data_IF_774745231319
#
_entry.id   IF_774745231319
#
_cell.length_a   1.000
_cell.length_b   1.000
_cell.length_c   1.000
_cell.angle_alpha   90.00
_cell.angle_beta   90.00
_cell.angle_gamma   90.00
#
_symmetry.space_group_name_H-M   'P 1'
#
loop_
_entity.id
_entity.type
_entity.pdbx_description
1 polymer ?
#
# COMPACT_ATOMS: atom_id res chain seq x y z
N UNK A 1 22.48 -7.21 19.43
CA UNK A 1 21.97 -6.75 17.94
C UNK A 1 20.47 -5.38 18.71
N UNK A 2 21.24 -4.17 18.11
CA UNK A 2 19.56 -3.09 18.57
C UNK A 2 18.71 -3.41 17.88
N UNK A 3 17.47 -2.76 19.45
CA UNK A 3 16.30 -2.71 18.43
C UNK A 3 15.77 -2.28 17.28
N UNK A 4 17.08 -1.07 16.77
CA UNK A 4 16.84 -0.13 15.81
C UNK A 4 17.60 -1.14 14.79
N UNK A 5 18.21 -2.24 14.63
CA UNK A 5 18.66 -3.12 13.63
C UNK A 5 18.18 -4.30 13.32
N UNK A 6 17.64 -4.70 14.50
CA UNK A 6 16.12 -5.95 14.36
C UNK A 6 15.13 -4.77 13.28
N UNK A 7 14.65 -4.07 13.87
CA UNK A 7 13.50 -2.93 13.04
C UNK A 7 13.38 -3.48 11.60
N UNK A 8 14.76 -2.38 11.69
CA UNK A 8 15.57 -2.67 9.72
C UNK A 8 15.27 -3.46 9.16
N UNK A 9 15.90 -4.95 9.90
CA UNK A 9 16.26 -5.99 9.15
C UNK A 9 14.69 -6.68 8.89
N UNK A 10 13.57 -6.89 9.67
CA UNK A 10 12.45 -7.26 9.82
C UNK A 10 11.84 -6.27 8.88
N UNK A 11 11.80 -4.88 8.19
CA UNK A 11 11.24 -4.01 7.48
C UNK A 11 11.99 -4.62 6.17
N UNK A 12 12.92 -5.12 6.02
CA UNK A 12 13.93 -5.12 4.81
C UNK A 12 13.44 -6.49 4.21
N UNK A 13 13.23 -7.39 5.42
CA UNK A 13 12.66 -9.03 5.33
C UNK A 13 11.40 -8.88 4.65
N UNK A 14 10.70 -8.12 4.93
CA UNK A 14 8.97 -8.22 4.78
C UNK A 14 9.29 -7.90 3.57
N UNK A 15 9.66 -6.56 2.71
CA UNK A 15 10.01 -5.80 1.29
C UNK A 15 10.80 -7.26 0.46
N UNK A 16 11.73 -8.13 0.70
CA UNK A 16 11.86 -9.50 0.01
C UNK A 16 10.81 -10.73 0.19
N UNK A 17 10.02 -10.75 1.19
CA UNK A 17 9.39 -12.16 1.17
C UNK A 17 8.24 -11.83 0.90
N UNK A 18 7.52 -10.22 0.62
CA UNK A 18 6.32 -9.89 0.72
C UNK A 18 6.28 -9.83 -0.85
N UNK A 19 7.41 -9.04 -1.31
CA UNK A 19 7.25 -8.32 -2.93
C UNK A 19 8.13 -9.56 -3.78
N UNK A 20 9.57 -9.68 -3.49
CA UNK A 20 9.96 -10.24 -4.57
C UNK A 20 9.88 -11.70 -4.40
N UNK A 21 9.78 -12.52 -3.35
CA UNK A 21 9.54 -13.61 -3.79
C UNK A 21 8.26 -13.98 -4.77
N UNK A 22 6.97 -13.43 -4.11
CA UNK A 22 5.71 -14.04 -5.10
C UNK A 22 5.56 -13.42 -6.43
N UNK A 23 6.18 -12.16 -6.86
CA UNK A 23 6.32 -11.67 -7.96
C UNK A 23 7.14 -12.70 -8.21
N UNK A 24 8.37 -13.51 -7.87
CA UNK A 24 9.41 -13.96 -8.65
C UNK A 24 8.76 -14.92 -8.76
N UNK A 25 7.42 -16.02 -7.97
CA UNK A 25 6.84 -17.11 -8.35
C UNK A 25 6.00 -16.54 -9.38
N UNK A 26 5.48 -15.52 -9.48
CA UNK A 26 4.69 -15.18 -10.81
C UNK A 26 5.35 -15.37 -11.98
N UNK A 27 6.30 -14.80 -11.87
CA UNK A 27 7.18 -14.96 -13.53
C UNK A 27 7.76 -15.89 -13.40
N UNK A 28 8.54 -16.86 -12.90
CA UNK A 28 9.48 -17.97 -13.64
C UNK A 28 8.13 -19.28 -13.67
N UNK A 29 6.70 -18.76 -13.46
CA UNK A 29 5.63 -19.54 -13.78
C UNK A 29 4.68 -19.52 -15.05
N UNK A 30 3.88 -19.95 -15.40
CA UNK A 30 2.44 -19.66 -16.54
C UNK A 30 2.24 -18.65 -15.94
N UNK A 31 2.26 -17.92 -16.66
CA UNK A 31 1.28 -17.02 -16.47
C UNK A 31 -0.18 -16.82 -16.54
N UNK A 32 -1.19 -17.28 -15.89
CA UNK A 32 -2.34 -17.74 -15.22
C UNK A 32 -3.15 -16.79 -14.21
N UNK A 33 -4.25 -16.77 -14.70
CA UNK A 33 -4.99 -15.61 -13.66
C UNK A 33 -5.05 -16.10 -12.13
N UNK A 34 -5.38 -17.69 -12.03
CA UNK A 34 -4.97 -18.56 -10.90
C UNK A 34 -3.57 -18.37 -10.04
N UNK A 35 -2.72 -17.73 -10.78
CA UNK A 35 -1.46 -17.77 -10.14
C UNK A 35 -1.43 -16.41 -9.75
N UNK A 36 -2.09 -15.62 -10.51
CA UNK A 36 -1.83 -14.43 -10.18
C UNK A 36 -2.14 -13.84 -9.42
N UNK A 37 -3.70 -14.14 -8.80
CA UNK A 37 -4.57 -14.11 -7.82
C UNK A 37 -3.84 -14.77 -6.33
N UNK A 38 -2.60 -15.78 -6.44
CA UNK A 38 -2.57 -16.50 -5.65
C UNK A 38 -1.19 -15.55 -4.76
N UNK A 39 -0.34 -15.34 -5.91
CA UNK A 39 0.76 -14.49 -5.82
C UNK A 39 0.41 -13.39 -4.85
N UNK A 40 -0.57 -12.37 -5.62
CA UNK A 40 -1.49 -11.07 -5.24
C UNK A 40 -1.91 -11.51 -3.48
N UNK A 41 -2.21 -12.53 -3.31
CA UNK A 41 -2.46 -12.76 -1.83
C UNK A 41 -1.34 -13.15 -0.87
N UNK A 42 -0.56 -13.97 -1.22
CA UNK A 42 0.83 -13.70 -1.03
C UNK A 42 1.42 -12.79 -0.30
N UNK A 43 1.62 -11.96 -1.27
CA UNK A 43 1.93 -10.48 -1.22
C UNK A 43 1.49 -9.95 -0.05
N UNK A 44 -0.06 -9.85 0.02
CA UNK A 44 -0.77 -9.03 0.62
C UNK A 44 -0.69 -9.87 2.63
N UNK A 45 -0.99 -10.66 1.93
CA UNK A 45 -0.34 -11.75 3.61
C UNK A 45 1.05 -11.33 4.01
N UNK A 46 1.94 -11.23 3.59
CA UNK A 46 3.48 -11.10 4.22
C UNK A 46 3.50 -9.68 4.35
N UNK A 47 3.58 -9.15 3.37
CA UNK A 47 3.64 -7.52 3.66
C UNK A 47 2.74 -7.09 5.23
N UNK A 48 1.48 -7.34 4.94
CA UNK A 48 0.38 -7.09 6.00
C UNK A 48 1.33 -7.56 7.80
N UNK A 49 1.27 -8.95 7.64
CA UNK A 49 2.20 -9.61 8.41
C UNK A 49 3.09 -8.86 9.17
N UNK A 50 4.04 -8.68 7.84
CA UNK A 50 5.62 -7.83 8.65
C UNK A 50 5.35 -6.61 9.30
N UNK A 51 4.60 -6.25 8.74
CA UNK A 51 4.07 -4.86 8.91
C UNK A 51 3.69 -4.59 10.43
N UNK A 52 3.01 -5.36 10.71
CA UNK A 52 2.37 -5.65 11.84
C UNK A 52 3.66 -6.40 13.09
N UNK A 53 4.04 -7.36 12.76
CA UNK A 53 5.35 -7.96 13.59
C UNK A 53 6.28 -6.29 13.26
N UNK A 54 6.79 -5.83 13.02
CA UNK A 54 7.49 -4.49 12.80
C UNK A 54 6.71 -3.50 13.85
N UNK A 55 5.67 -3.21 13.87
CA UNK A 55 4.78 -2.83 14.78
C UNK A 55 5.30 -3.23 16.10
N UNK A 56 4.79 -4.34 16.28
CA UNK A 56 4.94 -4.95 17.54
C UNK A 56 6.12 -4.71 18.18
N UNK A 57 7.06 -5.20 17.33
CA UNK A 57 8.78 -4.63 17.43
C UNK A 57 9.14 -3.75 18.74
N UNK A 58 8.82 -2.71 17.30
CA UNK A 58 8.71 -0.67 17.54
C UNK A 58 8.19 -0.31 19.27
N UNK A 59 6.68 -0.91 19.71
CA UNK A 59 6.03 -0.73 20.59
C UNK A 59 6.16 -1.54 21.60
N UNK A 60 6.86 -2.80 21.89
CA UNK A 60 7.03 -3.85 23.26
C UNK A 60 8.76 -4.28 22.59
N UNK A 61 9.66 -3.39 23.55
CA UNK A 61 11.02 -3.34 23.16
C UNK A 61 11.59 -4.78 24.08
N UNK A 62 10.74 -4.80 24.99
CA UNK A 62 10.63 -6.50 25.44
C UNK A 62 10.30 -7.49 24.94
N UNK A 63 9.86 -7.13 24.08
CA UNK A 63 9.86 -8.66 23.33
C UNK A 63 10.80 -8.88 22.45
N UNK A 64 11.56 -8.03 21.72
CA UNK A 64 12.77 -7.83 21.29
C UNK A 64 14.42 -8.55 22.26
N UNK A 65 13.85 -8.29 23.49
CA UNK A 65 14.75 -8.72 24.63
C UNK A 65 14.74 -10.01 25.45
N UNK A 66 15.16 -11.39 25.04
CA UNK A 66 15.29 -12.06 25.51
C UNK A 66 16.74 -12.03 25.94
N UNK A 67 17.36 -10.83 25.96
CA UNK A 67 18.56 -10.51 26.84
C UNK A 67 19.75 -9.29 26.71
N UNK A 68 19.75 -8.94 28.10
CA UNK A 68 20.47 -7.89 29.07
C UNK A 68 19.52 -6.37 29.55
N UNK A 69 19.38 -6.74 30.49
CA UNK A 69 18.70 -5.33 31.12
C UNK A 69 19.17 -4.85 30.68
N UNK A 70 18.64 -3.57 30.36
CA UNK A 70 18.42 -1.82 30.60
C UNK A 70 17.49 -1.30 30.13
N UNK A 71 16.69 -0.89 31.56
CA UNK A 71 15.53 -0.18 31.45
C UNK A 71 15.56 1.09 31.40
N UNK A 72 15.99 1.79 30.01
CA UNK A 72 15.56 3.22 29.63
C UNK A 72 14.35 3.87 29.07
N UNK A 73 13.97 4.63 29.62
CA UNK A 73 13.04 5.70 28.99
C UNK A 73 11.86 5.68 27.93
N UNK A 74 10.68 5.42 28.68
CA UNK A 74 9.45 5.20 27.89
C UNK A 74 8.62 6.39 28.19
N UNK A 75 9.21 8.07 27.76
CA UNK A 75 8.39 9.31 28.24
C UNK A 75 8.54 10.06 26.64
N UNK A 76 8.18 9.30 25.95
CA UNK A 76 8.06 10.20 24.25
C UNK A 76 6.89 9.56 23.26
N UNK A 77 6.16 8.53 23.68
CA UNK A 77 5.86 7.73 22.68
C UNK A 77 4.42 8.03 22.43
N UNK A 78 3.73 9.05 22.88
CA UNK A 78 2.12 8.83 21.95
C UNK A 78 2.05 9.93 20.88
N UNK A 79 3.32 10.82 20.90
CA UNK A 79 3.46 12.08 19.98
C UNK A 79 3.84 11.31 18.89
N UNK A 80 4.92 10.54 19.10
CA UNK A 80 5.48 9.27 17.87
C UNK A 80 4.40 8.58 17.11
N UNK A 81 3.67 8.01 17.92
CA UNK A 81 2.21 6.91 17.74
C UNK A 81 1.43 7.80 16.90
N UNK A 82 1.19 8.71 17.38
CA UNK A 82 0.06 9.68 16.40
C UNK A 82 0.76 10.10 15.02
N UNK A 83 1.75 10.24 14.93
CA UNK A 83 2.62 10.51 13.47
C UNK A 83 2.77 9.73 12.73
N UNK A 84 2.83 8.04 13.34
CA UNK A 84 2.98 7.28 12.47
C UNK A 84 1.70 6.52 11.99
N UNK A 85 0.48 6.67 13.00
CA UNK A 85 -0.31 6.26 12.45
C UNK A 85 -1.02 7.31 11.36
N UNK A 86 -0.35 8.46 11.05
CA UNK A 86 -0.76 9.31 10.30
C UNK A 86 -0.40 8.92 9.10
N UNK A 87 1.25 8.64 9.12
CA UNK A 87 1.44 8.07 7.84
C UNK A 87 0.97 7.38 7.15
N UNK A 88 0.14 6.09 8.04
CA UNK A 88 -0.07 5.03 7.83
C UNK A 88 -1.66 5.51 7.00
N UNK A 89 -2.26 6.28 7.25
CA UNK A 89 -3.51 6.85 7.24
C UNK A 89 -3.64 7.38 5.80
N UNK A 90 -2.37 8.67 5.58
CA UNK A 90 -1.55 8.99 4.51
C UNK A 90 -1.87 8.35 3.16
N UNK A 91 -0.94 7.15 3.50
CA UNK A 91 -0.68 6.08 2.69
C UNK A 91 -2.13 4.96 2.23
N UNK A 92 -2.61 4.53 3.25
CA UNK A 92 -3.94 3.73 2.61
C UNK A 92 -5.09 4.80 1.79
N UNK A 93 -5.25 6.12 2.39
CA UNK A 93 -6.31 6.79 1.36
C UNK A 93 -5.75 6.81 -0.09
N UNK A 94 -4.81 7.17 -0.12
CA UNK A 94 -4.29 7.03 -1.84
C UNK A 94 -4.47 5.67 -2.20
N UNK A 95 -4.21 5.07 -1.52
CA UNK A 95 -3.53 3.04 -2.07
C UNK A 95 -5.36 2.66 -2.45
N UNK A 96 -6.23 2.79 -1.47
CA UNK A 96 -7.72 2.46 -1.35
C UNK A 96 -8.70 3.47 -2.78
N UNK A 97 -8.22 5.03 -2.28
CA UNK A 97 -9.07 5.51 -3.66
C UNK A 97 -8.26 5.03 -5.13
N UNK A 98 -7.20 4.92 -4.87
CA UNK A 98 -6.13 4.23 -6.85
C UNK A 98 -7.06 3.20 -6.90
N UNK A 99 -7.22 2.15 -6.13
CA UNK A 99 -7.97 1.05 -6.38
C UNK A 99 -9.45 1.00 -7.04
N UNK A 100 -10.06 2.17 -6.18
CA UNK A 100 -11.62 2.07 -6.53
C UNK A 100 -11.38 2.88 -8.10
N UNK A 101 -10.60 4.09 -8.24
CA UNK A 101 -10.42 5.02 -9.14
C UNK A 101 -9.99 4.09 -10.68
N UNK A 102 -9.59 3.11 -10.49
CA UNK A 102 -8.70 2.21 -11.53
C UNK A 102 -9.49 1.65 -11.97
N UNK A 103 -10.68 0.59 -11.36
CA UNK A 103 -11.46 -0.20 -11.64
C UNK A 103 -12.69 1.21 -12.60
N UNK A 104 -13.04 1.75 -12.11
CA UNK A 104 -13.87 2.70 -12.07
C UNK A 104 -13.50 2.94 -13.87
N UNK A 105 -12.26 3.57 -13.66
CA UNK A 105 -11.75 4.31 -15.16
C UNK A 105 -12.01 2.95 -16.06
N UNK A 106 -11.05 1.73 -15.41
CA UNK A 106 -11.20 0.20 -16.43
C UNK A 106 -12.70 0.38 -17.33
N UNK A 107 -13.54 0.62 -16.38
CA UNK A 107 -15.00 0.27 -17.26
C UNK A 107 -15.13 1.19 -18.02
N UNK A 108 -14.93 2.81 -17.74
CA UNK A 108 -15.13 3.43 -18.42
C UNK A 108 -14.61 3.72 -19.42
N UNK A 109 -13.26 3.54 -19.35
CA UNK A 109 -12.78 3.58 -20.83
C UNK A 109 -12.89 2.45 -21.78
N UNK A 110 -13.62 1.42 -20.95
CA UNK A 110 -13.84 0.28 -22.29
C UNK A 110 -14.75 0.58 -22.94
N UNK A 111 -15.90 0.59 -22.36
CA UNK A 111 -17.23 1.72 -22.95
C UNK A 111 -16.78 2.88 -23.86
N UNK A 112 -15.86 4.04 -23.63
CA UNK A 112 -15.46 4.92 -24.23
C UNK A 112 -14.77 3.82 -25.56
N UNK A 113 -13.83 3.10 -25.62
CA UNK A 113 -13.09 2.85 -26.57
C UNK A 113 -14.71 1.95 -27.65
N UNK A 114 -15.52 1.12 -27.31
CA UNK A 114 -16.40 0.59 -27.84
C UNK A 114 -17.09 1.90 -28.86
N UNK A 115 -17.48 2.51 -27.90
CA UNK A 115 -18.33 3.70 -28.85
C UNK A 115 -17.46 4.70 -30.24
N UNK A 116 -16.14 4.98 -29.71
CA UNK A 116 -15.53 5.76 -29.99
C UNK A 116 -15.56 5.01 -31.53
N UNK A 117 -15.26 3.73 -31.72
CA UNK A 117 -14.89 2.39 -32.59
C UNK A 117 -16.59 2.41 -33.71
N UNK A 118 -17.41 2.91 -32.89
CA UNK A 118 -18.62 2.99 -34.07
C UNK A 118 -19.19 4.21 -34.53
N UNK A 119 -18.63 5.66 -33.90
CA UNK A 119 -18.59 7.06 -34.02
C UNK A 119 -17.27 7.53 -33.25
N UNK A 120 -16.20 7.47 -34.45
CA UNK A 120 -15.14 8.50 -33.88
C UNK A 120 -15.36 10.30 -33.65
N UNK A 121 -16.52 10.72 -33.73
CA UNK A 121 -16.79 12.34 -33.57
C UNK A 121 -17.27 12.40 -31.76
N UNK A 122 -17.73 10.74 -31.33
CA UNK A 122 -17.80 11.28 -29.91
C UNK A 122 -16.57 11.30 -28.98
N UNK A 123 -14.96 10.70 -29.52
CA UNK A 123 -14.01 11.05 -28.72
C UNK A 123 -13.59 12.00 -27.67
N UNK A 124 -14.09 13.40 -27.47
CA UNK A 124 -13.78 14.11 -27.06
C UNK A 124 -15.15 14.06 -25.89
N UNK A 125 -16.09 13.80 -26.09
CA UNK A 125 -17.24 13.66 -25.00
C UNK A 125 -16.80 12.27 -23.81
N UNK A 126 -16.48 11.00 -24.68
CA UNK A 126 -15.90 9.96 -24.09
C UNK A 126 -15.16 10.04 -23.24
N UNK A 127 -14.30 10.94 -23.33
CA UNK A 127 -12.39 11.65 -22.81
C UNK A 127 -13.28 12.20 -21.30
N UNK A 128 -14.46 12.75 -21.34
CA UNK A 128 -14.83 13.58 -20.48
C UNK A 128 -15.49 12.55 -19.11
N UNK A 129 -15.73 11.94 -19.52
CA UNK A 129 -16.18 10.96 -18.84
C UNK A 129 -15.02 9.91 -17.78
N UNK A 130 -14.00 9.41 -19.01
CA UNK A 130 -12.97 8.85 -17.99
C UNK A 130 -12.75 9.67 -17.43
N UNK A 131 -12.01 10.93 -17.69
CA UNK A 131 -11.48 11.99 -17.02
C UNK A 131 -12.09 12.38 -15.39
N UNK A 132 -13.42 12.15 -15.32
CA UNK A 132 -14.19 12.51 -14.41
C UNK A 132 -13.99 11.10 -13.20
N UNK A 133 -13.76 9.77 -14.00
CA UNK A 133 -13.52 8.79 -12.86
C UNK A 133 -12.40 8.59 -12.46
N UNK A 134 -10.84 9.80 -13.09
CA UNK A 134 -9.88 9.89 -12.53
C UNK A 134 -9.87 10.41 -11.49
N UNK A 135 -10.78 11.33 -11.08
CA UNK A 135 -10.69 12.85 -10.35
C UNK A 135 -10.78 11.86 -8.93
N UNK A 136 -11.85 10.43 -8.80
CA UNK A 136 -11.62 9.69 -7.53
C UNK A 136 -9.90 9.35 -7.11
N UNK A 137 -8.75 9.18 -7.49
CA UNK A 137 -7.87 9.00 -7.65
C UNK A 137 -6.82 10.38 -6.67
N UNK A 138 -7.67 11.50 -7.59
CA UNK A 138 -6.76 12.61 -7.02
C UNK A 138 -6.88 13.01 -5.77
N UNK A 139 -8.60 13.06 -5.96
CA UNK A 139 -9.10 13.25 -3.90
C UNK A 139 -8.26 12.60 -3.01
N UNK A 140 -8.07 11.00 -3.35
CA UNK A 140 -7.31 10.52 -2.24
C UNK A 140 -5.84 11.14 -2.01
N UNK A 141 -5.43 11.13 -2.93
CA UNK A 141 -3.94 11.74 -3.21
C UNK A 141 -4.33 13.37 -2.70
N UNK A 142 -5.04 14.49 -2.33
CA UNK A 142 -5.31 15.51 -1.63
C UNK A 142 -5.69 15.19 -0.47
N UNK A 143 -6.10 14.41 0.02
CA UNK A 143 -7.06 13.83 1.62
C UNK A 143 -5.01 13.42 2.15
N UNK A 144 -4.18 12.70 1.09
CA UNK A 144 -3.06 12.25 2.04
C UNK A 144 -2.14 13.44 2.06
N UNK A 145 -1.88 14.42 1.11
CA UNK A 145 -1.67 15.63 1.81
C UNK A 145 -2.08 16.54 2.77
N UNK A 146 -3.62 16.61 2.70
CA UNK A 146 -4.36 17.16 4.02
C UNK A 146 -3.25 16.08 5.42
N UNK A 147 -3.86 15.23 5.43
CA UNK A 147 -2.95 14.01 6.55
C UNK A 147 -1.61 14.33 6.42
N UNK A 148 -0.71 14.30 5.97
CA UNK A 148 0.79 14.91 5.95
C UNK A 148 0.57 16.58 6.49
N UNK A 149 0.15 17.43 5.87
CA UNK A 149 -0.16 18.36 6.45
C UNK A 149 -0.71 18.97 7.70
N UNK A 150 -1.06 18.04 8.36
CA UNK A 150 -1.50 18.03 10.02
C UNK A 150 -0.44 16.83 10.43
N UNK A 151 0.82 16.74 10.65
CA UNK A 151 1.30 15.71 11.24
C UNK A 151 3.03 16.40 11.24
#
# INVERSE_FOLDING_TARGET
>A
MTTELLIKLTMVATFVLGFVLPFGYFYTGKKTKNRYKKSLATNLVFVVAGILIAIVLAYNPEVALASTGAVAETAGDAAGLATGLGYIAAALSTGLSCVGGGIAVASAASAALGAISEDGSIFGRSLIFVGLAEGVALYGLIISFMILGQL
#
